data_IF_027096039906
#
_entry.id   IF_027096039906
#
_cell.length_a   1.000
_cell.length_b   1.000
_cell.length_c   1.000
_cell.angle_alpha   90.00
_cell.angle_beta   90.00
_cell.angle_gamma   90.00
#
_symmetry.space_group_name_H-M   'P 1'
#
loop_
_entity.id
_entity.type
_entity.pdbx_description
1 polymer ?
#
# COMPACT_ATOMS: atom_id res chain seq x y z
N UNK A 1 -4.10 14.21 -13.56
CA UNK A 1 -4.19 13.18 -13.10
C UNK A 1 -2.92 12.85 -12.57
N UNK A 2 -2.52 12.74 -11.40
CA UNK A 2 -1.35 12.27 -10.24
C UNK A 2 -0.97 11.31 -10.59
N UNK A 3 -1.11 10.10 -10.16
CA UNK A 3 -0.71 9.04 -10.75
C UNK A 3 -1.25 8.48 -12.68
N UNK A 4 -0.13 7.75 -13.38
CA UNK A 4 -0.64 7.30 -14.04
C UNK A 4 -0.85 5.58 -13.60
N UNK A 5 -2.03 5.00 -13.90
CA UNK A 5 -1.99 3.58 -13.80
C UNK A 5 -2.52 2.70 -15.54
N UNK A 6 -1.38 1.63 -15.32
CA UNK A 6 -1.25 0.77 -16.50
C UNK A 6 -1.18 -0.13 -16.31
N UNK A 7 -1.40 -1.21 -17.03
CA UNK A 7 -1.41 -2.48 -16.61
C UNK A 7 0.19 -3.39 -17.45
N UNK A 8 1.47 -3.56 -16.90
CA UNK A 8 2.59 -4.01 -17.83
C UNK A 8 2.40 -5.56 -16.93
N UNK A 9 2.19 -6.41 -17.90
CA UNK A 9 2.37 -7.86 -17.98
C UNK A 9 1.54 -8.36 -16.94
N UNK A 10 0.36 -8.15 -17.10
CA UNK A 10 -1.02 -8.46 -16.11
C UNK A 10 -0.57 -7.85 -14.73
N UNK A 11 0.13 -7.14 -14.48
CA UNK A 11 0.23 -6.43 -13.14
C UNK A 11 -0.10 -5.33 -12.96
N UNK A 12 -1.26 -4.75 -11.58
CA UNK A 12 -1.58 -3.57 -12.67
C UNK A 12 -0.64 -2.53 -11.76
N UNK A 13 0.28 -1.53 -12.51
CA UNK A 13 1.13 -0.72 -11.95
C UNK A 13 0.75 0.80 -12.01
N UNK A 14 1.06 1.52 -10.55
CA UNK A 14 0.60 3.00 -10.43
C UNK A 14 2.35 3.47 -10.50
N UNK A 15 2.05 4.48 -11.35
CA UNK A 15 3.35 5.62 -11.16
C UNK A 15 2.89 7.12 -11.39
N UNK A 16 3.86 7.94 -10.56
CA UNK A 16 3.55 9.12 -10.71
C UNK A 16 5.03 10.38 -10.39
N UNK A 17 5.07 11.17 -10.58
CA UNK A 17 6.13 12.88 -10.70
C UNK A 17 5.87 12.79 -9.04
N UNK A 18 4.56 13.03 -8.58
CA UNK A 18 4.42 13.51 -7.05
C UNK A 18 5.19 12.85 -6.24
N UNK A 19 5.37 11.50 -6.16
CA UNK A 19 5.85 10.35 -4.98
C UNK A 19 6.97 10.04 -5.87
N UNK A 20 7.55 10.34 -6.78
CA UNK A 20 8.53 9.78 -7.59
C UNK A 20 8.41 8.15 -7.59
N UNK A 21 7.36 7.33 -6.98
CA UNK A 21 7.07 5.93 -7.05
C UNK A 21 6.67 5.44 -7.97
N UNK A 22 7.20 4.12 -8.05
CA UNK A 22 6.30 3.39 -8.52
C UNK A 22 5.39 2.05 -7.42
N UNK A 23 4.31 1.71 -7.92
CA UNK A 23 3.66 0.65 -6.62
C UNK A 23 2.83 -0.62 -7.57
N UNK A 24 3.24 -1.52 -7.62
CA UNK A 24 2.50 -2.65 -8.24
C UNK A 24 2.07 -4.09 -6.98
N UNK A 25 0.88 -4.39 -7.56
CA UNK A 25 0.63 -5.69 -7.03
C UNK A 25 0.58 -6.77 -7.82
N UNK A 26 1.43 -7.71 -6.93
CA UNK A 26 1.34 -8.99 -7.90
C UNK A 26 0.04 -9.51 -8.13
N UNK A 27 -0.03 -10.39 -9.75
CA UNK A 27 -1.06 -10.86 -9.79
C UNK A 27 -0.92 -12.34 -9.56
N UNK A 28 -1.85 -13.22 -10.35
CA UNK A 28 -1.97 -14.54 -10.54
C UNK A 28 -1.05 -14.82 -11.77
N UNK A 29 0.35 -16.07 -11.89
CA UNK A 29 0.49 -16.57 -13.23
C UNK A 29 1.81 -15.35 -13.75
N UNK A 30 1.88 -14.04 -13.18
CA UNK A 30 3.01 -13.35 -13.26
C UNK A 30 4.27 -13.59 -13.06
N UNK A 31 5.21 -13.85 -14.75
CA UNK A 31 6.65 -13.96 -14.66
C UNK A 31 7.35 -12.40 -13.99
N UNK A 32 8.00 -12.47 -12.73
CA UNK A 32 8.02 -11.52 -11.83
C UNK A 32 9.01 -10.91 -12.22
N UNK A 33 10.35 -11.78 -13.11
CA UNK A 33 11.88 -11.67 -13.52
C UNK A 33 11.47 -10.65 -14.64
N UNK A 34 10.58 -10.73 -15.38
CA UNK A 34 10.32 -10.32 -16.50
C UNK A 34 9.22 -9.20 -16.45
N UNK A 35 8.81 -8.88 -15.40
CA UNK A 35 7.85 -7.79 -14.87
C UNK A 35 8.48 -6.19 -14.18
N UNK A 36 9.97 -7.35 -13.50
CA UNK A 36 10.71 -6.45 -12.62
C UNK A 36 11.75 -5.60 -13.64
N UNK A 37 11.96 -6.12 -14.74
CA UNK A 37 12.87 -5.64 -15.92
C UNK A 37 12.33 -4.02 -16.69
N UNK A 38 11.33 -4.43 -17.17
CA UNK A 38 10.11 -3.50 -17.23
C UNK A 38 9.75 -2.61 -16.80
N UNK A 39 9.68 -2.50 -15.23
CA UNK A 39 9.29 -1.61 -13.90
C UNK A 39 11.00 -0.95 -13.79
N UNK A 40 11.69 -1.77 -13.80
CA UNK A 40 13.11 -0.84 -13.16
C UNK A 40 13.56 0.46 -14.65
N UNK A 41 13.54 -0.71 -15.81
CA UNK A 41 13.33 0.13 -17.02
C UNK A 41 12.34 1.59 -16.90
N UNK A 42 11.11 1.76 -16.19
CA UNK A 42 10.66 2.95 -16.02
C UNK A 42 10.68 3.99 -15.35
N UNK A 43 11.01 3.07 -14.10
CA UNK A 43 11.69 3.53 -12.75
C UNK A 43 12.97 4.87 -13.24
N UNK A 44 14.29 4.29 -14.44
CA UNK A 44 15.22 4.55 -14.75
C UNK A 44 14.58 6.00 -15.58
N UNK A 45 13.44 5.87 -16.83
CA UNK A 45 13.42 6.90 -17.72
C UNK A 45 12.54 7.59 -16.99
N UNK A 46 11.75 7.54 -16.21
CA UNK A 46 11.03 8.85 -14.73
C UNK A 46 11.85 8.97 -14.20
N UNK A 47 13.22 9.08 -13.74
CA UNK A 47 13.47 9.26 -12.93
C UNK A 47 13.14 9.23 -11.46
N UNK A 48 12.00 7.89 -10.84
CA UNK A 48 12.14 7.54 -9.67
C UNK A 48 12.53 6.73 -9.12
N UNK A 49 12.49 7.06 -7.29
CA UNK A 49 13.35 6.95 -6.33
C UNK A 49 13.02 5.88 -5.62
N UNK A 50 11.70 5.19 -5.83
CA UNK A 50 11.45 3.98 -4.69
C UNK A 50 10.54 3.35 -5.97
N UNK A 51 10.80 2.06 -5.88
CA UNK A 51 9.44 0.95 -6.34
C UNK A 51 9.34 -0.39 -5.46
N UNK A 52 7.46 -0.07 -4.86
CA UNK A 52 6.57 -0.87 -4.42
C UNK A 52 6.54 -2.10 -4.70
N UNK A 53 6.45 -3.22 -4.10
CA UNK A 53 5.96 -4.49 -4.70
C UNK A 53 4.55 -4.68 -3.05
N UNK A 54 3.77 -5.39 -3.49
CA UNK A 54 2.67 -5.63 -2.65
C UNK A 54 2.78 -7.27 -3.25
N UNK A 55 3.45 -8.34 -2.32
CA UNK A 55 3.78 -9.38 -2.72
C UNK A 55 3.05 -10.72 -1.55
N UNK A 56 2.73 -11.88 -1.86
CA UNK A 56 2.48 -12.84 -1.67
C UNK A 56 3.99 -13.65 -0.79
N UNK A 57 3.71 -14.46 0.35
CA UNK A 57 4.81 -15.19 0.50
C UNK A 57 5.62 -15.73 -0.73
N UNK A 58 5.37 -16.00 -2.26
CA UNK A 58 5.70 -16.52 -2.86
C UNK A 58 7.17 -15.28 -4.15
N UNK A 59 6.32 -14.32 -3.88
CA UNK A 59 6.31 -13.22 -4.54
C UNK A 59 7.89 -12.69 -3.44
N UNK A 60 7.98 -12.58 -2.50
CA UNK A 60 8.86 -12.27 -1.72
C UNK A 60 10.58 -12.89 -1.74
N UNK A 61 10.82 -14.19 -2.17
CA UNK A 61 12.39 -14.79 -2.37
C UNK A 61 12.58 -14.26 -3.90
N UNK A 62 11.73 -14.19 -4.64
CA UNK A 62 12.20 -13.32 -6.24
C UNK A 62 12.39 -11.99 -5.76
N UNK A 63 11.50 -11.34 -5.12
CA UNK A 63 12.07 -9.72 -5.13
C UNK A 63 12.88 -9.42 -3.87
N UNK A 64 13.31 -10.14 -3.11
CA UNK A 64 14.36 -10.58 -2.15
C UNK A 64 15.43 -10.33 -3.29
N UNK A 65 16.07 -11.44 -3.77
CA UNK A 65 17.07 -11.59 -5.05
C UNK A 65 17.00 -10.42 -5.71
N UNK A 66 16.19 -9.69 -6.39
CA UNK A 66 16.22 -8.30 -7.02
C UNK A 66 17.09 -7.09 -6.31
N UNK A 67 17.33 -7.32 -4.77
CA UNK A 67 17.22 -6.47 -4.29
C UNK A 67 16.38 -5.57 -3.10
N UNK A 68 15.31 -5.90 -3.37
CA UNK A 68 14.04 -5.53 -2.34
C UNK A 68 14.39 -6.04 -1.14
N UNK A 69 14.07 -4.92 -0.39
CA UNK A 69 13.96 -4.72 1.30
C UNK A 69 12.78 -4.85 1.46
N UNK A 70 11.47 -5.86 2.66
CA UNK A 70 11.06 -5.98 2.94
C UNK A 70 10.85 -4.54 4.12
N UNK A 71 9.40 -3.79 3.85
CA UNK A 71 9.11 -2.80 4.49
C UNK A 71 8.13 -3.09 5.38
N UNK A 72 6.78 -4.24 5.38
CA UNK A 72 6.19 -4.76 6.25
C UNK A 72 5.85 -6.24 5.88
N UNK A 73 5.49 -6.61 6.86
CA UNK A 73 4.63 -8.07 6.63
C UNK A 73 2.97 -7.65 7.34
N UNK A 74 1.96 -7.99 6.71
CA UNK A 74 0.90 -7.80 6.84
C UNK A 74 0.49 -8.99 7.07
N UNK A 75 0.00 -9.74 8.27
CA UNK A 75 -0.87 -11.32 8.71
C UNK A 75 -2.18 -11.52 7.66
N UNK A 76 -2.71 -12.59 7.23
CA UNK A 76 -3.49 -13.30 6.43
C UNK A 76 -4.00 -11.64 5.52
N UNK A 77 -3.25 -11.07 4.96
CA UNK A 77 -3.91 -9.60 4.10
C UNK A 77 -4.48 -10.25 2.59
N UNK A 78 -4.05 -11.72 2.13
CA UNK A 78 -4.98 -12.20 0.74
C UNK A 78 -5.79 -13.40 1.48
N UNK A 79 -7.17 -12.72 1.35
CA UNK A 79 -8.08 -13.99 1.97
C UNK A 79 -8.04 -13.98 3.18
N UNK A 80 -7.66 -13.32 3.99
CA UNK A 80 -7.53 -13.98 5.65
C UNK A 80 -6.34 -15.38 5.75
N UNK A 81 -6.10 -15.40 5.25
CA UNK A 81 -5.07 -17.21 4.96
C UNK A 81 -3.61 -16.67 4.69
N UNK A 82 -3.46 -16.24 3.90
CA UNK A 82 -1.74 -16.15 3.30
C UNK A 82 -1.47 -14.44 3.64
N UNK A 83 -0.26 -14.72 4.19
CA UNK A 83 0.46 -13.29 5.05
C UNK A 83 0.92 -12.29 3.25
N UNK A 84 0.83 -10.79 3.71
CA UNK A 84 1.14 -9.90 2.38
C UNK A 84 2.41 -9.67 3.04
N UNK A 85 3.06 -9.39 1.92
CA UNK A 85 4.53 -8.04 2.11
C UNK A 85 4.53 -7.12 1.42
N UNK A 86 4.97 -5.71 1.79
CA UNK A 86 5.11 -4.64 1.32
C UNK A 86 7.26 -4.67 0.65
N UNK A 87 7.17 -4.91 0.37
CA UNK A 87 8.58 -4.43 -0.22
C UNK A 87 8.62 -3.57 -0.60
N UNK A 88 10.46 -2.83 -0.78
CA UNK A 88 10.80 -2.00 -1.61
C UNK A 88 12.27 -2.03 -2.14
N UNK A 89 12.56 -1.44 -3.31
CA UNK A 89 13.67 -1.02 -3.69
C UNK A 89 13.99 0.20 -4.24
N UNK A 90 14.68 0.98 -3.70
CA UNK A 90 15.40 1.92 -3.92
C UNK A 90 16.32 2.69 -5.07
N UNK A 91 15.98 3.05 -6.03
CA UNK A 91 17.20 3.56 -6.88
C UNK A 91 17.57 4.55 -6.57
N UNK A 92 17.21 5.61 -5.73
CA UNK A 92 17.88 6.54 -4.77
C UNK A 92 18.53 6.48 -3.03
N UNK A 93 19.60 5.71 -2.91
CA UNK A 93 19.74 5.41 -1.79
C UNK A 93 19.61 6.61 -0.42
N UNK A 94 19.37 8.17 -0.89
CA UNK A 94 19.36 8.94 0.15
C UNK A 94 17.47 9.14 0.26
N UNK A 95 16.78 8.09 -0.57
CA UNK A 95 15.61 8.20 -0.43
C UNK A 95 15.32 6.95 0.98
N UNK A 96 15.80 6.42 1.31
CA UNK A 96 15.81 5.35 2.35
C UNK A 96 16.30 6.17 3.65
N UNK A 97 17.27 7.04 3.15
CA UNK A 97 17.72 8.01 4.61
C UNK A 97 16.96 9.09 5.22
N UNK A 98 17.05 8.77 6.58
CA UNK A 98 16.21 9.81 7.23
C UNK A 98 17.02 10.24 8.27
N UNK A 99 17.16 11.75 8.28
CA UNK A 99 18.17 12.65 9.27
C UNK A 99 17.54 12.31 10.90
N UNK A 100 18.46 12.75 11.87
CA UNK A 100 18.37 12.45 13.36
C UNK A 100 16.54 13.04 13.34
N UNK A 101 16.24 13.88 13.29
CA UNK A 101 15.11 14.92 13.15
C UNK A 101 13.93 14.19 12.93
N UNK A 102 13.71 13.19 11.72
CA UNK A 102 12.80 12.56 11.36
C UNK A 102 13.01 11.13 12.58
N UNK A 103 13.84 10.29 12.57
CA UNK A 103 13.88 9.36 13.40
C UNK A 103 13.36 9.68 14.44
N UNK A 104 13.83 10.24 15.33
CA UNK A 104 13.37 10.96 17.14
C UNK A 104 11.89 11.85 16.24
N UNK A 105 11.31 12.23 15.47
CA UNK A 105 9.77 12.04 15.30
C UNK A 105 9.14 11.07 15.12
N UNK A 106 9.68 9.79 14.22
CA UNK A 106 8.79 8.55 14.39
C UNK A 106 9.04 7.89 15.58
N UNK A 107 10.05 7.91 16.29
CA UNK A 107 10.03 7.15 17.53
C UNK A 107 9.27 7.60 18.64
N UNK A 108 8.93 9.30 18.63
CA UNK A 108 8.20 9.82 19.32
C UNK A 108 6.83 9.38 19.31
N UNK A 109 5.87 9.44 18.09
CA UNK A 109 4.62 9.07 17.53
C UNK A 109 4.59 7.60 17.73
N UNK A 110 6.02 6.66 17.79
CA UNK A 110 5.17 4.96 17.73
C UNK A 110 5.38 5.36 19.20
N UNK A 111 5.76 5.84 20.11
CA UNK A 111 6.02 5.62 21.39
C UNK A 111 4.49 6.73 21.96
N UNK A 112 3.93 7.21 21.33
CA UNK A 112 2.37 7.78 21.50
C UNK A 112 1.11 7.01 21.18
N UNK A 113 1.99 6.59 20.37
CA UNK A 113 0.59 5.07 19.62
C UNK A 113 0.31 4.16 20.44
N UNK A 114 1.14 3.70 21.02
CA UNK A 114 1.64 2.52 21.47
C UNK A 114 0.93 2.85 23.10
N UNK A 115 1.56 4.24 23.77
CA UNK A 115 0.84 4.47 25.32
C UNK A 115 -0.90 4.54 24.27
N UNK A 116 -1.11 5.23 23.85
CA UNK A 116 -2.52 5.09 23.46
C UNK A 116 -3.32 3.85 23.24
N UNK A 117 -2.53 2.63 22.99
CA UNK A 117 -3.10 1.49 22.57
C UNK A 117 -4.09 0.80 23.92
N UNK A 118 -4.24 1.33 24.87
CA UNK A 118 -5.41 1.01 26.06
C UNK A 118 -6.29 0.97 25.57
N UNK A 119 -7.52 0.01 26.25
CA UNK A 119 -8.85 0.45 26.37
C UNK A 119 -9.29 1.87 26.64
N UNK A 120 -9.96 2.46 25.82
CA UNK A 120 -10.24 3.61 26.47
C UNK A 120 -11.29 4.09 26.54
N UNK A 121 -11.37 4.49 27.78
CA UNK A 121 -12.83 4.57 28.55
C UNK A 121 -13.47 6.19 28.47
N UNK A 122 -12.96 6.50 27.64
CA UNK A 122 -13.02 8.65 27.84
C UNK A 122 -14.67 8.44 26.98
N UNK A 123 -15.59 8.66 27.32
CA UNK A 123 -16.93 9.09 27.13
C UNK A 123 -17.39 9.61 25.65
N UNK A 124 -16.53 10.57 25.39
CA UNK A 124 -16.20 10.84 24.24
C UNK A 124 -16.04 10.24 22.81
N UNK A 125 -15.33 9.17 23.13
CA UNK A 125 -15.09 8.20 22.22
C UNK A 125 -16.09 6.73 22.18
N UNK A 126 -16.76 6.81 22.93
CA UNK A 126 -17.94 6.15 22.66
C UNK A 126 -18.79 6.24 20.95
N UNK A 127 -19.50 5.39 20.58
CA UNK A 127 -20.43 5.60 19.80
C UNK A 127 -21.87 6.04 19.99
N UNK A 128 -21.91 7.32 19.40
CA UNK A 128 -23.47 7.91 19.50
C UNK A 128 -24.92 7.03 19.72
N UNK A 129 -25.43 7.10 20.70
CA UNK A 129 -26.48 6.44 20.71
C UNK A 129 -27.49 6.56 19.37
N UNK A 130 -27.45 6.84 18.84
CA UNK A 130 -28.18 7.03 17.64
C UNK A 130 -27.32 6.24 16.42
N UNK A 131 -26.35 6.45 16.69
CA UNK A 131 -25.19 5.10 15.73
C UNK A 131 -25.34 4.03 15.88
N UNK A 132 -25.33 3.00 15.04
CA UNK A 132 -25.22 1.55 15.32
C UNK A 132 -24.05 1.03 14.36
N UNK A 133 -22.82 0.54 14.54
CA UNK A 133 -21.29 -0.22 13.96
C UNK A 133 -22.43 -1.28 13.73
N UNK A 134 -22.14 -2.14 12.40
CA UNK A 134 -22.64 -2.79 11.51
C UNK A 134 -21.28 -3.61 10.72
N UNK A 135 -21.42 -4.72 10.50
CA UNK A 135 -20.80 -5.33 9.31
C UNK A 135 -21.21 -4.91 8.11
N UNK A 136 -20.28 -4.59 6.97
CA UNK A 136 -20.90 -3.89 5.54
C UNK A 136 -21.02 -5.55 4.80
N UNK A 137 -22.06 -5.33 3.77
CA UNK A 137 -22.63 -6.59 3.05
C UNK A 137 -22.40 -5.72 1.47
N UNK A 138 -22.63 -6.57 0.64
CA UNK A 138 -22.90 -6.39 -1.16
C UNK A 138 -23.16 -5.30 -1.19
N UNK A 139 -24.36 -4.70 -0.57
CA UNK A 139 -25.37 -4.16 -0.92
C UNK A 139 -24.71 -2.51 -0.29
N UNK A 140 -23.61 -2.03 0.62
CA UNK A 140 -23.29 -1.29 0.61
C UNK A 140 -22.23 -0.53 -0.05
N UNK A 141 -21.73 -1.45 -1.09
CA UNK A 141 -20.42 -1.41 -2.00
C UNK A 141 -20.60 0.00 -2.29
N UNK A 142 -21.75 0.21 -2.96
CA UNK A 142 -21.98 1.60 -4.40
C UNK A 142 -21.65 2.86 -3.16
N UNK A 143 -22.31 3.01 -1.89
CA UNK A 143 -22.36 3.43 -1.15
C UNK A 143 -21.16 3.93 -0.76
N UNK A 144 -20.17 2.76 -0.24
CA UNK A 144 -18.87 2.89 0.48
C UNK A 144 -17.83 3.27 -0.84
N UNK A 145 -17.94 2.96 -2.37
CA UNK A 145 -17.22 3.27 -3.31
C UNK A 145 -17.90 5.38 -3.49
N UNK A 146 -18.64 5.64 -3.22
CA UNK A 146 -19.22 6.92 -3.21
C UNK A 146 -18.40 7.80 -2.37
N UNK A 147 -18.54 7.04 -1.01
CA UNK A 147 -17.49 7.83 0.53
C UNK A 147 -16.46 7.84 0.05
N UNK A 148 -15.52 7.07 -0.38
CA UNK A 148 -14.09 6.72 -0.73
C UNK A 148 -13.82 7.58 -1.59
N UNK A 149 -14.52 7.60 -3.02
CA UNK A 149 -14.68 8.82 -4.25
C UNK A 149 -14.16 10.39 -3.27
N UNK A 150 -15.06 10.23 -2.61
CA UNK A 150 -15.41 12.09 -1.58
C UNK A 150 -14.31 11.80 -0.87
N UNK A 151 -13.82 11.30 -0.09
CA UNK A 151 -12.59 11.07 0.86
C UNK A 151 -11.48 10.76 0.50
N UNK A 152 -11.38 10.48 -0.84
CA UNK A 152 -10.01 10.17 -1.16
C UNK A 152 -9.44 10.64 -2.80
N UNK A 153 -9.03 11.97 -2.95
CA UNK A 153 -8.80 12.64 -4.32
C UNK A 153 -7.91 12.36 -5.10
N UNK A 154 -6.72 11.53 -4.30
CA UNK A 154 -6.03 10.64 -4.87
C UNK A 154 -5.56 9.28 -5.23
N UNK A 155 -6.35 8.85 -4.55
CA UNK A 155 -7.18 7.02 -5.38
C UNK A 155 -8.50 7.13 -5.00
N UNK A 156 -9.30 7.93 -5.55
CA UNK A 156 -10.61 7.88 -6.00
C UNK A 156 -11.56 6.16 -5.93
N UNK A 157 -10.64 5.65 -6.86
CA UNK A 157 -11.19 4.09 -7.72
C UNK A 157 -10.50 3.32 -6.84
N UNK A 158 -9.71 3.32 -5.70
CA UNK A 158 -9.45 1.71 -5.22
C UNK A 158 -10.90 0.11 -4.98
N UNK A 159 -11.65 0.98 -4.32
CA UNK A 159 -12.86 -0.18 -4.27
C UNK A 159 -13.33 0.18 -5.74
N UNK A 160 -13.18 -0.56 -6.31
CA UNK A 160 -14.27 -1.28 -7.69
C UNK A 160 -14.89 -2.89 -6.94
N UNK A 161 -16.26 -2.44 -7.62
CA UNK A 161 -17.29 -3.43 -7.81
C UNK A 161 -16.31 -4.73 -9.40
N UNK A 162 -16.00 -5.16 -9.01
CA UNK A 162 -15.86 -6.38 -9.86
C UNK A 162 -17.08 -7.53 -9.62
N UNK A 163 -17.52 -7.04 -11.05
CA UNK A 163 -18.62 -7.96 -11.35
C UNK A 163 -18.00 -9.25 -11.66
N UNK A 164 -18.41 -10.19 -11.00
CA UNK A 164 -17.86 -11.51 -11.47
C UNK A 164 -18.50 -12.22 -12.50
#
# INVERSE_FOLDING_TARGET
>A
MFETIENIDGALVYHGNMHKRIFFSEAENINLDHLLLKIKDLAKKKNYEKILGKASEKGVKVLKSKGFVVEAKIPGLYRGTIDGYFLAEYTKQERLAHDEKTKKTISTVKTIAEAANKPQTDPHLQTPSNLKIRSLTDSDLKNLENLHQKAYKYHPHQIKVHFL
#
